data_IF_945943575216
#
_entry.id   IF_945943575216
#
_cell.length_a   1.000
_cell.length_b   1.000
_cell.length_c   1.000
_cell.angle_alpha   90.00
_cell.angle_beta   90.00
_cell.angle_gamma   90.00
#
_symmetry.space_group_name_H-M   'P 1'
#
loop_
_entity.id
_entity.type
_entity.pdbx_description
1 polymer ?
#
# COMPACT_ATOMS: atom_id res chain seq x y z
N UNK A 1 -6.30 -16.15 -1.60
CA UNK A 1 -5.77 -14.34 -1.86
C UNK A 1 -6.37 -13.38 -2.60
N UNK A 2 -6.85 -12.33 -1.67
CA UNK A 2 -7.42 -11.42 -2.92
C UNK A 2 -7.14 -10.37 -3.36
N UNK A 3 -5.87 -9.72 -2.46
CA UNK A 3 -4.99 -8.88 -3.00
C UNK A 3 -3.83 -8.78 -4.30
N UNK A 4 -3.76 -8.69 -5.04
CA UNK A 4 -2.89 -8.51 -6.12
C UNK A 4 -1.69 -8.02 -6.10
N UNK A 5 -1.52 -6.82 -5.66
CA UNK A 5 -0.56 -5.86 -5.40
C UNK A 5 0.29 -6.54 -4.04
N UNK A 6 2.38 -5.89 -4.26
CA UNK A 6 3.37 -6.23 -3.22
C UNK A 6 3.75 -5.05 -3.47
N UNK A 7 4.26 -4.13 -2.28
CA UNK A 7 5.20 -3.34 -2.46
C UNK A 7 6.67 -3.58 -1.81
N UNK A 8 7.74 -3.27 -2.67
CA UNK A 8 8.96 -3.88 -2.56
C UNK A 8 9.64 -2.37 -2.13
N UNK A 9 10.39 -2.33 -0.66
CA UNK A 9 10.94 -1.29 -0.18
C UNK A 9 12.23 -1.40 0.24
N UNK A 10 13.40 -0.77 -1.22
CA UNK A 10 14.54 -0.96 -1.10
C UNK A 10 15.42 -0.03 -0.34
N UNK A 11 15.97 -0.35 0.65
CA UNK A 11 17.04 0.39 1.73
C UNK A 11 18.24 1.09 0.86
N UNK A 12 18.35 2.12 1.18
CA UNK A 12 19.88 2.47 0.56
C UNK A 12 20.89 1.65 0.03
N UNK A 13 21.05 0.45 1.20
CA UNK A 13 22.34 -0.98 1.00
C UNK A 13 21.48 -1.60 0.08
N UNK A 14 20.33 -1.85 -0.48
CA UNK A 14 19.82 -3.11 -1.30
C UNK A 14 20.59 -3.01 -2.67
N UNK A 15 21.02 -3.87 -2.79
CA UNK A 15 21.55 -4.10 -4.57
C UNK A 15 20.36 -4.42 -5.17
N UNK A 16 20.51 -3.92 -6.71
CA UNK A 16 19.72 -4.10 -7.90
C UNK A 16 19.16 -6.01 -7.59
N UNK A 17 20.42 -6.44 -7.78
CA UNK A 17 20.00 -7.84 -8.32
C UNK A 17 19.14 -8.49 -6.89
N UNK A 18 19.46 -7.80 -5.49
CA UNK A 18 18.45 -8.29 -4.42
C UNK A 18 16.72 -7.59 -4.89
N UNK A 19 16.53 -6.67 -5.34
CA UNK A 19 15.59 -6.41 -5.82
C UNK A 19 15.02 -7.48 -6.93
N UNK A 20 15.74 -7.38 -8.31
CA UNK A 20 15.33 -7.86 -8.91
C UNK A 20 14.85 -9.44 -9.02
N UNK A 21 15.75 -9.97 -7.81
CA UNK A 21 14.92 -11.77 -7.62
C UNK A 21 13.57 -11.12 -6.75
N UNK A 22 13.88 -9.89 -5.88
CA UNK A 22 12.12 -9.86 -5.06
C UNK A 22 11.12 -9.52 -6.02
N UNK A 23 11.64 -9.02 -7.21
CA UNK A 23 10.66 -8.90 -7.82
C UNK A 23 10.09 -10.46 -8.59
N UNK A 24 10.96 -10.95 -9.13
CA UNK A 24 11.05 -12.01 -9.72
C UNK A 24 10.06 -13.17 -9.11
N UNK A 25 10.25 -13.21 -7.94
CA UNK A 25 9.63 -14.26 -6.82
C UNK A 25 8.24 -13.11 -6.52
N UNK A 26 8.03 -12.25 -6.40
CA UNK A 26 6.35 -11.81 -6.58
C UNK A 26 5.67 -12.20 -7.56
N UNK A 27 6.50 -12.38 -9.22
CA UNK A 27 5.77 -12.04 -10.15
C UNK A 27 5.26 -13.53 -10.13
N UNK A 28 6.60 -14.33 -10.48
CA UNK A 28 6.44 -15.60 -11.23
C UNK A 28 6.26 -16.65 -10.16
N UNK A 29 6.11 -16.48 -8.86
CA UNK A 29 6.24 -17.69 -7.86
C UNK A 29 5.02 -17.34 -7.10
N UNK A 30 4.83 -16.15 -7.04
CA UNK A 30 3.98 -15.64 -6.32
C UNK A 30 2.06 -15.11 -6.86
N UNK A 31 2.68 -14.92 -8.21
CA UNK A 31 1.56 -14.51 -9.40
C UNK A 31 0.55 -13.16 -8.50
N UNK A 32 1.87 -12.21 -8.53
CA UNK A 32 1.00 -11.08 -8.13
C UNK A 32 2.29 -10.05 -8.58
N UNK A 33 1.63 -8.51 -8.15
CA UNK A 33 2.42 -7.47 -9.26
C UNK A 33 3.40 -6.60 -8.57
N UNK A 34 4.37 -6.55 -8.14
CA UNK A 34 5.68 -5.77 -7.26
C UNK A 34 5.45 -4.04 -8.07
N UNK A 35 5.27 -3.33 -6.91
CA UNK A 35 5.97 -2.28 -7.05
C UNK A 35 7.05 -2.07 -6.38
N UNK A 36 7.78 -0.72 -6.86
CA UNK A 36 9.22 -0.93 -5.69
C UNK A 36 8.53 0.84 -5.02
N UNK A 37 8.16 0.84 -3.68
CA UNK A 37 7.96 2.20 -3.23
C UNK A 37 9.60 2.75 -1.83
N UNK A 38 9.79 3.97 -1.96
CA UNK A 38 10.15 4.38 -1.07
C UNK A 38 9.94 4.00 0.64
N UNK A 39 11.47 3.84 1.23
CA UNK A 39 11.16 3.88 2.89
C UNK A 39 10.42 5.34 3.20
N UNK A 40 9.35 4.98 3.07
CA UNK A 40 8.75 6.10 3.90
C UNK A 40 7.42 5.69 4.80
N UNK A 41 6.73 6.40 5.98
CA UNK A 41 5.79 5.87 6.87
C UNK A 41 4.51 5.62 5.80
N UNK A 42 4.05 4.38 5.61
CA UNK A 42 2.92 4.29 4.96
C UNK A 42 2.87 4.12 3.56
N UNK A 43 4.36 3.81 3.45
CA UNK A 43 4.33 3.43 1.55
C UNK A 43 4.00 4.17 1.01
N UNK A 44 3.05 3.40 -0.57
CA UNK A 44 1.99 4.23 -1.21
C UNK A 44 0.90 3.68 -0.51
N UNK A 45 0.78 2.74 -0.08
CA UNK A 45 -0.65 2.01 -0.26
C UNK A 45 -1.20 2.94 0.77
N UNK A 46 -0.78 2.70 2.27
CA UNK A 46 -0.86 3.53 3.43
C UNK A 46 -0.90 4.52 3.75
N UNK A 47 0.23 5.20 2.56
CA UNK A 47 -0.31 6.55 2.70
C UNK A 47 -1.18 7.53 2.36
N UNK A 48 -1.44 6.59 1.43
CA UNK A 48 -3.28 7.24 0.97
C UNK A 48 -4.47 6.54 1.28
N UNK A 49 -4.59 5.39 1.99
CA UNK A 49 -5.49 4.81 2.32
C UNK A 49 -5.55 5.57 4.15
N UNK A 50 -4.91 5.77 5.15
CA UNK A 50 -4.76 6.25 5.75
C UNK A 50 -5.31 7.62 5.79
N UNK A 51 -5.29 8.73 4.96
CA UNK A 51 -5.69 9.76 5.28
C UNK A 51 -6.84 9.58 4.73
N UNK A 52 -7.68 8.51 3.49
CA UNK A 52 -8.71 8.65 3.59
C UNK A 52 -9.89 8.19 4.30
N UNK A 53 -9.03 7.48 5.12
CA UNK A 53 -10.01 6.59 6.37
C UNK A 53 -9.85 7.27 7.13
N UNK A 54 -9.36 8.71 7.79
CA UNK A 54 -9.13 9.82 8.41
C UNK A 54 -10.41 11.06 7.94
N UNK A 55 -10.89 11.12 6.99
CA UNK A 55 -11.32 12.20 6.54
C UNK A 55 -12.92 11.44 6.35
N UNK A 56 -13.03 9.86 6.29
CA UNK A 56 -14.35 9.52 6.93
C UNK A 56 -14.82 9.56 7.77
N UNK A 57 -13.92 9.27 8.93
CA UNK A 57 -13.78 9.53 10.63
C UNK A 57 -15.00 11.09 10.86
N UNK A 58 -13.80 11.48 9.90
CA UNK A 58 -14.30 13.36 10.28
C UNK A 58 -15.60 13.84 9.79
N UNK A 59 -16.03 13.06 8.85
CA UNK A 59 -17.37 13.52 8.21
C UNK A 59 -18.26 12.98 8.93
N UNK A 60 -18.11 11.59 9.26
CA UNK A 60 -18.94 10.86 10.36
C UNK A 60 -19.27 11.56 11.18
N UNK A 61 -18.04 12.01 12.53
CA UNK A 61 -17.83 12.78 13.40
C UNK A 61 -18.64 14.27 13.64
N UNK A 62 -18.84 15.03 12.32
CA UNK A 62 -19.40 16.28 12.01
C UNK A 62 -20.68 16.21 11.48
N UNK A 63 -21.25 15.21 12.09
CA UNK A 63 -22.59 15.10 10.85
C UNK A 63 -22.75 15.02 9.67
N UNK A 64 -21.80 14.86 8.72
CA UNK A 64 -22.01 15.63 7.12
C UNK A 64 -22.99 14.33 6.96
N UNK A 65 -22.50 13.13 6.90
CA UNK A 65 -23.04 11.90 6.53
C UNK A 65 -23.09 10.60 7.61
N UNK A 66 -23.92 10.20 7.61
CA UNK A 66 -24.26 8.87 8.67
C UNK A 66 -22.95 7.89 7.79
N UNK A 67 -22.97 6.80 8.84
CA UNK A 67 -21.90 5.67 8.81
C UNK A 67 -22.17 4.84 7.67
N UNK A 68 -23.52 4.67 6.91
CA UNK A 68 -23.70 3.67 6.04
C UNK A 68 -23.70 4.30 4.70
N UNK A 69 -23.88 5.90 5.00
CA UNK A 69 -23.77 6.57 3.74
C UNK A 69 -22.24 7.01 3.53
N UNK A 70 -21.49 6.41 3.92
CA UNK A 70 -19.80 6.83 3.90
C UNK A 70 -19.03 5.53 3.61
N UNK A 71 -19.70 4.55 4.08
CA UNK A 71 -19.12 2.93 3.37
C UNK A 71 -19.87 3.03 2.16
#
# INVERSE_FOLDING_TARGET
PVQKLVELIPALTTSDETISRAEAVVQDVLGKHPIRAQDRSGFVVNALLIPYLLSAIRMFESGIASREDID
#
